data_IF_007847311335
#
_entry.id   IF_007847311335
#
_cell.length_a   1.000
_cell.length_b   1.000
_cell.length_c   1.000
_cell.angle_alpha   90.00
_cell.angle_beta   90.00
_cell.angle_gamma   90.00
#
_symmetry.space_group_name_H-M   'P 1'
#
loop_
_entity.id
_entity.type
_entity.pdbx_description
1 polymer ?
#
# COMPACT_ATOMS: atom_id res chain seq x y z
N UNK A 1 -11.09 10.23 -1.13
CA UNK A 1 -10.13 11.66 -1.20
C UNK A 1 -8.58 10.90 -0.55
N UNK A 2 -7.70 11.56 -1.26
CA UNK A 2 -6.22 10.70 -0.72
C UNK A 2 -6.30 11.54 0.32
N UNK A 3 -5.47 10.54 1.73
CA UNK A 3 -4.67 11.12 2.64
C UNK A 3 -3.20 10.61 2.54
N UNK A 4 -2.57 11.85 2.75
CA UNK A 4 -0.87 11.66 2.60
C UNK A 4 -0.54 11.57 4.38
N UNK A 5 -0.01 10.51 4.90
CA UNK A 5 0.73 10.78 6.29
C UNK A 5 1.65 11.63 6.69
N UNK A 6 1.45 12.13 8.00
CA UNK A 6 2.09 13.45 7.55
C UNK A 6 3.95 13.29 7.82
N UNK A 7 4.45 11.71 7.66
CA UNK A 7 5.41 11.97 7.25
C UNK A 7 6.33 11.55 5.87
N UNK A 8 4.83 11.74 4.90
CA UNK A 8 5.02 12.15 3.34
C UNK A 8 5.37 10.52 2.52
N UNK A 9 5.56 9.56 3.46
CA UNK A 9 6.15 8.62 3.08
C UNK A 9 5.28 7.66 2.20
N UNK A 10 3.59 7.79 2.95
CA UNK A 10 2.21 7.13 2.19
C UNK A 10 0.95 7.85 2.00
N UNK A 11 0.94 7.41 0.79
CA UNK A 11 -0.28 8.28 0.50
C UNK A 11 -1.51 6.98 0.16
N UNK A 12 -2.88 7.34 1.41
CA UNK A 12 -4.17 6.31 0.70
C UNK A 12 -5.00 6.84 -0.26
N UNK A 13 -5.02 6.35 -1.46
CA UNK A 13 -5.93 6.75 -2.74
C UNK A 13 -6.91 5.65 -3.00
N UNK A 14 -8.73 6.00 -2.92
CA UNK A 14 -10.05 5.19 -2.66
C UNK A 14 -9.52 4.74 -4.36
N UNK A 15 -9.66 3.47 -4.62
CA UNK A 15 -9.62 3.28 -6.61
C UNK A 15 -11.02 2.18 -6.52
N UNK A 16 -11.59 2.84 -7.30
CA UNK A 16 -13.12 1.80 -7.83
C UNK A 16 -12.72 0.43 -8.00
N UNK A 17 -11.62 0.09 -9.30
CA UNK A 17 -11.52 -1.29 -9.60
C UNK A 17 -10.09 -0.78 -10.16
N UNK A 18 -9.12 -2.03 -9.97
CA UNK A 18 -7.58 -2.49 -9.88
C UNK A 18 -7.73 -3.49 -11.11
N UNK A 19 -9.17 -4.11 -11.16
CA UNK A 19 -9.29 -5.14 -12.42
C UNK A 19 -8.74 -6.62 -11.43
N UNK A 20 -8.67 -6.77 -10.47
CA UNK A 20 -7.85 -8.04 -9.46
C UNK A 20 -9.60 -8.52 -8.76
N UNK A 21 -10.53 -8.75 -9.52
CA UNK A 21 -12.14 -9.03 -8.63
C UNK A 21 -11.97 -10.60 -8.06
N UNK A 22 -11.22 -11.55 -8.02
CA UNK A 22 -11.14 -13.09 -8.06
C UNK A 22 -10.17 -13.39 -6.75
N UNK A 23 -8.79 -11.68 -6.39
CA UNK A 23 -7.91 -11.50 -5.58
C UNK A 23 -8.75 -10.75 -4.03
N UNK A 24 -9.67 -10.11 -4.25
CA UNK A 24 -9.96 -9.23 -3.50
C UNK A 24 -9.92 -10.13 -2.34
N UNK A 25 -9.63 -8.84 -0.83
CA UNK A 25 -9.23 -7.34 -0.93
C UNK A 25 -7.67 -7.95 -1.48
N UNK A 26 -7.76 -6.38 -2.31
CA UNK A 26 -6.38 -6.76 -3.11
C UNK A 26 -6.14 -4.63 -3.16
N UNK A 27 -4.96 -4.66 -2.63
CA UNK A 27 -4.17 -3.12 -2.28
C UNK A 27 -3.13 -2.94 -3.33
N UNK A 28 -2.71 -1.98 -3.47
CA UNK A 28 -1.50 -1.54 -4.94
C UNK A 28 -0.63 -0.79 -3.62
N UNK A 29 0.76 -0.99 -4.03
CA UNK A 29 1.68 -0.44 -3.53
C UNK A 29 3.23 -0.06 -4.29
N UNK A 30 3.66 0.94 -4.88
CA UNK A 30 4.37 1.38 -5.78
C UNK A 30 4.32 0.17 -7.33
N UNK A 31 3.31 0.15 -7.84
CA UNK A 31 2.77 -0.62 -8.72
C UNK A 31 3.10 -2.29 -8.65
N UNK A 32 2.79 -2.06 -7.62
CA UNK A 32 2.95 -3.80 -6.98
C UNK A 32 1.63 -4.21 -6.52
N UNK A 33 0.74 -5.16 -7.12
CA UNK A 33 -0.32 -5.67 -6.81
C UNK A 33 -0.27 -6.77 -5.83
N UNK A 34 -1.29 -6.49 -4.45
CA UNK A 34 -1.46 -7.45 -3.24
C UNK A 34 -2.46 -8.01 -2.71
N UNK A 35 -2.75 -8.97 -3.62
CA UNK A 35 -3.78 -9.85 -3.28
C UNK A 35 -4.15 -10.47 -1.80
N UNK A 36 -5.09 -10.87 -1.57
CA UNK A 36 -5.65 -11.71 -0.13
C UNK A 36 -4.91 -10.82 1.15
N UNK A 37 -5.42 -9.20 1.62
CA UNK A 37 -5.10 -8.98 2.02
C UNK A 37 -5.82 -8.77 3.15
N UNK A 38 -5.25 -8.92 4.72
CA UNK A 38 -5.31 -9.65 5.82
C UNK A 38 -5.43 -7.76 6.55
N UNK A 39 -6.10 -7.54 7.26
CA UNK A 39 -5.66 -6.02 8.80
C UNK A 39 -4.40 -6.43 9.37
N UNK A 40 -4.12 -7.49 9.60
CA UNK A 40 -2.35 -8.02 9.89
C UNK A 40 -1.47 -7.66 9.40
N UNK A 41 -1.83 -8.39 8.03
CA UNK A 41 -0.66 -8.07 6.77
C UNK A 41 -1.13 -6.48 6.24
N UNK A 42 -1.75 -5.86 6.07
CA UNK A 42 -1.62 -4.62 6.00
C UNK A 42 -1.04 -3.48 6.52
N UNK A 43 -1.15 -3.92 8.31
CA UNK A 43 0.11 -3.36 8.93
C UNK A 43 1.30 -3.71 8.64
N UNK A 44 1.91 -4.78 8.63
CA UNK A 44 3.28 -5.02 8.02
C UNK A 44 3.37 -4.77 7.05
N UNK A 45 2.51 -4.48 6.12
CA UNK A 45 2.88 -3.72 4.57
C UNK A 45 3.21 -2.12 4.62
N UNK A 46 2.23 -1.49 5.34
CA UNK A 46 2.92 0.01 5.60
C UNK A 46 4.05 -0.15 6.29
N UNK A 47 4.14 -0.53 7.40
CA UNK A 47 5.67 -0.59 8.45
C UNK A 47 6.60 -1.18 7.20
N UNK A 48 6.90 -1.95 6.55
CA UNK A 48 7.49 -2.20 5.36
C UNK A 48 8.39 -0.69 4.10
N UNK A 49 6.71 -0.35 3.73
CA UNK A 49 6.88 0.50 3.34
C UNK A 49 7.25 1.79 3.53
N UNK A 50 7.32 2.27 4.83
CA UNK A 50 7.77 3.28 5.57
C UNK A 50 9.28 2.56 5.92
N UNK A 51 9.61 1.98 6.22
CA UNK A 51 11.32 1.14 6.61
C UNK A 51 11.92 1.18 5.16
N UNK A 52 11.37 0.87 3.80
CA UNK A 52 12.07 0.95 3.02
C UNK A 52 12.11 2.69 2.68
N UNK A 53 11.47 3.51 2.57
CA UNK A 53 11.60 4.89 2.45
C UNK A 53 12.76 5.32 2.74
N UNK A 54 13.18 4.58 4.25
CA UNK A 54 14.41 5.21 4.74
C UNK A 54 15.52 4.94 4.29
N UNK A 55 16.08 4.20 3.69
CA UNK A 55 16.77 4.40 2.47
C UNK A 55 17.58 5.28 1.31
N UNK A 56 17.69 6.54 1.55
CA UNK A 56 17.90 7.46 0.49
C UNK A 56 19.22 6.70 0.60
N UNK A 57 19.84 6.25 -0.76
CA UNK A 57 21.17 5.62 -1.49
C UNK A 57 20.86 4.24 -2.77
N UNK A 58 20.96 4.98 -3.33
CA UNK A 58 20.68 4.27 -4.79
C UNK A 58 21.22 5.26 -5.80
#
# INVERSE_FOLDING_TARGET
QGETSEDLSVTLETVGCVGCCGLAPVVTINEEVFGEIDPSKANLIVNKVRDNNNNPGG
#
